data_IF_143989150388
#
_entry.id   IF_143989150388
#
_cell.length_a   1.000
_cell.length_b   1.000
_cell.length_c   1.000
_cell.angle_alpha   90.00
_cell.angle_beta   90.00
_cell.angle_gamma   90.00
#
_symmetry.space_group_name_H-M   'P 1'
#
loop_
_entity.id
_entity.type
_entity.pdbx_description
1 polymer ?
#
# COMPACT_ATOMS: atom_id res chain seq x y z
N UNK A 1 -27.67 -44.81 13.65
CA UNK A 1 -27.88 -43.17 14.10
C UNK A 1 -26.47 -42.63 14.00
N UNK A 2 -25.85 -43.08 13.92
CA UNK A 2 -24.17 -42.09 14.07
C UNK A 2 -23.53 -41.79 13.01
N UNK A 3 -23.87 -42.29 11.99
CA UNK A 3 -23.22 -41.76 10.29
C UNK A 3 -23.97 -40.44 9.90
N UNK A 4 -24.36 -39.73 10.82
CA UNK A 4 -24.90 -38.22 10.01
C UNK A 4 -24.80 -37.16 10.70
N UNK A 5 -24.16 -37.37 11.58
CA UNK A 5 -23.56 -36.38 12.42
C UNK A 5 -21.95 -35.84 11.71
N UNK A 6 -21.36 -36.84 11.35
CA UNK A 6 -20.15 -36.79 10.48
C UNK A 6 -19.94 -35.48 9.04
N UNK A 7 -21.36 -35.72 8.42
CA UNK A 7 -21.62 -34.84 7.02
C UNK A 7 -21.98 -33.74 7.04
N UNK A 8 -22.48 -32.84 8.94
CA UNK A 8 -22.69 -31.73 9.04
C UNK A 8 -21.10 -30.66 9.46
N UNK A 9 -20.26 -31.44 9.81
CA UNK A 9 -19.22 -30.77 10.47
C UNK A 9 -18.18 -30.18 9.29
N UNK A 10 -18.45 -30.78 7.91
CA UNK A 10 -17.58 -30.13 6.84
C UNK A 10 -17.69 -28.87 6.48
N UNK A 11 -19.07 -28.03 6.47
CA UNK A 11 -19.16 -26.84 5.90
C UNK A 11 -19.70 -26.10 6.88
N UNK A 12 -18.34 -25.56 8.22
CA UNK A 12 -18.31 -24.41 8.86
C UNK A 12 -16.66 -23.53 8.02
N UNK A 13 -16.49 -23.34 6.96
CA UNK A 13 -15.76 -22.15 6.59
C UNK A 13 -15.87 -21.97 5.05
N UNK A 14 -17.25 -21.68 4.68
CA UNK A 14 -17.02 -20.50 3.38
C UNK A 14 -16.78 -19.48 3.80
N UNK A 15 -14.65 -19.40 4.74
CA UNK A 15 -13.85 -18.25 4.16
C UNK A 15 -14.43 -17.34 3.37
N UNK A 16 -15.22 -16.08 3.71
CA UNK A 16 -15.34 -15.54 2.62
C UNK A 16 -14.12 -14.39 2.31
N UNK A 17 -13.28 -15.48 1.39
CA UNK A 17 -12.37 -14.69 0.54
C UNK A 17 -12.93 -13.19 0.03
N UNK A 18 -13.38 -12.47 0.32
CA UNK A 18 -13.77 -11.23 0.17
C UNK A 18 -12.63 -10.82 -0.50
N UNK A 19 -12.86 -10.94 -1.94
CA UNK A 19 -11.68 -10.66 -2.89
C UNK A 19 -11.31 -9.16 -2.49
N UNK A 20 -10.33 -8.74 -2.18
CA UNK A 20 -9.50 -8.00 -1.65
C UNK A 20 -9.45 -6.81 -3.33
N UNK A 21 -10.57 -6.14 -3.85
CA UNK A 21 -10.31 -5.24 -5.01
C UNK A 21 -9.00 -4.15 -4.72
N UNK A 22 -8.61 -4.66 -5.95
CA UNK A 22 -7.07 -4.19 -6.00
C UNK A 22 -6.74 -2.79 -7.25
N UNK A 23 -6.79 -1.91 -7.04
CA UNK A 23 -6.46 -0.84 -7.68
C UNK A 23 -5.45 -0.82 -8.46
N UNK A 24 -5.45 -0.72 -9.90
CA UNK A 24 -4.76 -0.68 -10.59
C UNK A 24 -3.90 0.77 -10.47
N UNK A 25 -2.47 1.30 -10.55
CA UNK A 25 -2.64 2.51 -10.00
C UNK A 25 -1.48 2.72 -11.29
N UNK A 26 -1.30 4.27 -11.58
CA UNK A 26 -0.36 5.03 -12.18
C UNK A 26 0.49 5.22 -11.19
N UNK A 27 2.15 5.78 -12.14
CA UNK A 27 3.11 6.31 -11.08
C UNK A 27 2.96 7.33 -10.50
N UNK A 28 1.88 7.87 -10.57
CA UNK A 28 1.52 9.43 -10.15
C UNK A 28 0.49 9.57 -9.37
N UNK A 29 -0.07 8.44 -9.32
CA UNK A 29 -1.14 7.52 -8.07
C UNK A 29 -0.56 7.71 -6.55
N UNK A 30 -1.65 8.39 -6.09
CA UNK A 30 -1.29 9.04 -4.30
C UNK A 30 -2.90 8.62 -3.62
N UNK A 31 -2.68 7.72 -2.27
CA UNK A 31 -4.08 7.75 -1.77
C UNK A 31 -4.81 9.21 -1.77
N UNK A 32 -4.45 10.20 -1.82
CA UNK A 32 -5.14 11.37 -2.12
C UNK A 32 -5.58 11.55 -3.68
N UNK A 33 -5.43 11.39 -4.43
CA UNK A 33 -5.52 11.23 -6.05
C UNK A 33 -6.78 10.14 -5.94
N UNK A 34 -6.39 9.19 -5.51
CA UNK A 34 -7.58 7.91 -5.52
C UNK A 34 -8.69 7.96 -4.70
N UNK A 35 -8.52 9.11 -3.64
CA UNK A 35 -9.57 9.23 -2.57
C UNK A 35 -9.72 8.58 -1.94
N UNK A 36 -8.27 7.65 -1.45
CA UNK A 36 -8.26 6.66 -0.31
C UNK A 36 -7.91 6.88 0.96
N UNK A 37 -8.18 8.02 1.41
CA UNK A 37 -7.18 8.46 2.50
C UNK A 37 -8.37 7.84 3.51
N UNK A 38 -9.43 8.12 3.56
CA UNK A 38 -10.28 8.00 4.45
C UNK A 38 -10.40 6.28 5.25
N UNK A 39 -9.53 5.44 4.27
CA UNK A 39 -9.84 4.00 4.27
C UNK A 39 -8.57 3.83 5.71
N UNK A 40 -8.92 2.36 6.50
CA UNK A 40 -7.40 1.55 7.02
C UNK A 40 -6.34 0.90 6.10
N UNK A 41 -6.82 0.38 5.34
CA UNK A 41 -6.14 0.17 4.28
C UNK A 41 -6.64 -0.46 3.20
N UNK A 42 -5.52 -0.48 1.82
CA UNK A 42 -6.35 -0.75 1.07
C UNK A 42 -4.85 -1.32 -0.26
N UNK A 43 -5.36 -2.13 -1.24
CA UNK A 43 -4.26 -2.74 -1.75
C UNK A 43 -4.39 -2.36 -3.68
N UNK A 44 -3.08 -2.15 -3.96
CA UNK A 44 -2.76 -1.72 -5.11
C UNK A 44 -1.52 -2.00 -6.35
N UNK A 45 -1.94 -2.58 -7.61
CA UNK A 45 -1.16 -2.81 -8.28
C UNK A 45 -0.21 -1.78 -9.08
N UNK A 46 0.83 -1.73 -9.11
CA UNK A 46 1.76 -0.61 -9.40
C UNK A 46 2.55 -1.57 -10.52
N UNK A 47 2.65 -0.43 -11.57
CA UNK A 47 3.46 -0.33 -13.06
C UNK A 47 4.81 -0.69 -12.87
N UNK A 48 5.64 -1.55 -13.75
CA UNK A 48 6.97 -1.50 -13.60
C UNK A 48 7.27 -0.10 -14.51
N UNK A 49 8.60 0.31 -14.19
CA UNK A 49 9.02 1.52 -14.34
C UNK A 49 9.17 2.90 -14.15
N UNK A 50 8.21 3.21 -12.69
CA UNK A 50 8.08 4.26 -12.02
C UNK A 50 9.12 5.23 -12.21
N UNK A 51 9.30 6.47 -12.95
CA UNK A 51 10.28 7.80 -13.16
C UNK A 51 10.12 8.23 -11.94
N UNK A 52 9.60 9.31 -12.06
CA UNK A 52 9.96 10.65 -11.16
C UNK A 52 8.47 11.26 -10.73
N UNK A 53 8.28 11.02 -9.28
CA UNK A 53 7.02 11.76 -9.10
C UNK A 53 7.39 11.80 -8.04
N UNK A 54 6.68 13.33 -6.89
CA UNK A 54 6.52 13.53 -5.59
C UNK A 54 6.06 12.33 -4.43
N UNK A 55 7.07 12.70 -3.70
CA UNK A 55 7.45 11.68 -2.76
C UNK A 55 8.25 12.23 -1.42
N UNK A 56 7.54 12.21 -0.12
CA UNK A 56 7.68 13.05 0.91
C UNK A 56 7.94 12.48 2.23
N UNK A 57 8.90 12.09 2.48
CA UNK A 57 9.29 11.18 4.04
C UNK A 57 10.21 10.11 3.71
N UNK A 58 9.95 9.02 4.88
CA UNK A 58 10.66 7.81 4.72
C UNK A 58 10.23 6.85 5.71
N UNK A 59 9.49 5.97 4.81
CA UNK A 59 8.97 4.55 5.75
C UNK A 59 7.87 5.13 6.22
N UNK A 60 7.46 6.41 6.45
CA UNK A 60 5.51 6.68 6.71
C UNK A 60 5.98 8.48 5.49
N UNK A 61 4.69 8.31 4.94
CA UNK A 61 4.58 9.30 3.30
C UNK A 61 3.12 10.34 4.20
N UNK A 62 3.61 11.23 3.46
CA UNK A 62 2.13 11.99 3.19
C UNK A 62 1.60 11.54 1.96
N UNK A 63 -0.33 11.66 2.41
CA UNK A 63 -1.01 10.89 1.65
C UNK A 63 -0.76 11.55 0.11
N UNK A 64 -0.05 12.66 -0.39
CA UNK A 64 -0.21 12.88 -1.72
C UNK A 64 1.18 12.81 -2.79
N UNK A 65 1.63 11.62 -1.86
CA UNK A 65 2.99 11.30 -2.48
C UNK A 65 2.26 9.34 -2.98
N UNK A 66 3.85 9.31 -4.23
CA UNK A 66 3.36 8.53 -5.22
C UNK A 66 3.06 6.87 -3.90
N UNK A 67 2.41 6.28 -4.58
CA UNK A 67 2.08 5.26 -4.10
C UNK A 67 3.63 4.09 -4.08
N UNK A 68 3.63 4.21 -5.66
CA UNK A 68 4.28 2.94 -6.17
C UNK A 68 6.12 3.27 -5.93
N UNK A 69 6.06 4.86 -6.07
CA UNK A 69 7.60 5.13 -5.92
C UNK A 69 7.70 5.03 -4.12
N UNK A 70 6.99 5.55 -3.47
CA UNK A 70 6.86 4.71 -2.34
C UNK A 70 7.51 3.47 -1.65
N UNK A 71 6.69 2.64 -2.54
CA UNK A 71 6.72 0.77 -2.26
C UNK A 71 8.52 0.72 -2.74
N UNK A 72 8.82 1.17 -3.86
CA UNK A 72 9.81 0.63 -4.64
C UNK A 72 11.26 1.54 -3.71
N UNK A 73 11.07 2.56 -2.76
CA UNK A 73 11.24 3.33 -1.75
C UNK A 73 11.70 2.44 -0.19
N UNK A 74 10.45 1.46 0.58
CA UNK A 74 10.69 0.65 1.21
C UNK A 74 11.12 -0.31 0.71
N UNK A 75 11.91 -0.65 -0.72
CA UNK A 75 12.49 -1.94 -1.01
C UNK A 75 10.96 -3.24 -1.19
N UNK A 76 9.54 -2.54 -0.76
CA UNK A 76 8.51 -3.52 -1.40
C UNK A 76 8.46 -4.03 -2.56
N UNK A 77 8.65 -3.58 -3.79
CA UNK A 77 8.42 -3.70 -4.96
C UNK A 77 10.05 -3.74 -5.84
N UNK A 78 10.03 -3.85 -6.60
CA UNK A 78 11.36 -3.85 -7.34
C UNK A 78 10.94 -3.22 -8.28
N UNK A 79 11.64 -1.85 -8.93
CA UNK A 79 11.53 -1.04 -9.45
C UNK A 79 11.00 -1.38 -11.07
N UNK A 80 11.88 -2.07 -11.99
CA UNK A 80 12.34 -3.03 -12.90
C UNK A 80 10.64 -4.14 -13.26
N UNK A 81 9.84 -4.17 -11.84
CA UNK A 81 9.19 -5.47 -12.26
C UNK A 81 7.67 -4.94 -11.71
N UNK A 82 7.40 -3.38 -10.53
CA UNK A 82 6.10 -3.12 -9.98
C UNK A 82 5.55 -4.33 -9.05
N UNK A 83 3.96 -4.56 -8.92
CA UNK A 83 3.68 -5.46 -8.31
C UNK A 83 2.65 -5.10 -7.68
N UNK A 84 2.26 -5.76 -6.51
CA UNK A 84 0.73 -6.02 -5.39
C UNK A 84 1.44 -5.26 -4.30
N UNK A 85 0.81 -3.93 -3.88
CA UNK A 85 1.33 -3.26 -2.22
C UNK A 85 0.24 -3.24 -1.80
N UNK A 86 0.59 -3.45 -0.01
CA UNK A 86 -0.75 -3.00 0.34
C UNK A 86 -0.43 -1.39 1.15
N UNK A 87 -1.51 -0.80 1.10
CA UNK A 87 -1.27 0.61 1.84
C UNK A 87 -2.10 0.74 3.34
N UNK A 88 -1.57 1.67 3.91
CA UNK A 88 -2.13 1.40 5.39
C UNK A 88 -2.05 3.19 5.55
N UNK A 89 -3.24 3.70 5.80
CA UNK A 89 -3.40 4.75 6.06
C UNK A 89 -2.98 4.71 8.32
N UNK A 90 -2.42 6.04 8.27
CA UNK A 90 -2.33 6.34 9.27
C UNK A 90 -2.03 7.92 9.66
N UNK A 91 -1.91 8.13 10.97
CA UNK A 91 -1.87 9.64 11.61
C UNK A 91 -0.76 10.42 10.80
N UNK A 92 -1.05 11.93 10.38
CA UNK A 92 -0.34 12.60 9.88
C UNK A 92 1.42 12.83 10.61
N UNK A 93 2.02 13.26 10.56
CA UNK A 93 3.33 13.60 11.38
C UNK A 93 3.58 15.30 11.41
N UNK A 94 4.04 15.20 12.49
CA UNK A 94 4.63 17.03 12.64
C UNK A 94 5.45 17.84 11.41
N UNK A 95 6.39 16.37 10.88
CA UNK A 95 7.55 16.83 10.47
C UNK A 95 8.14 15.10 9.19
N UNK A 96 8.84 15.29 8.46
CA UNK A 96 8.77 13.93 7.62
C UNK A 96 10.20 14.25 7.39
N UNK A 97 10.84 13.55 7.80
CA UNK A 97 12.40 13.38 7.05
C UNK A 97 12.49 12.86 5.65
N UNK A 98 12.70 13.45 4.73
CA UNK A 98 13.38 12.75 3.50
C UNK A 98 14.81 12.07 3.12
N UNK A 99 14.50 10.97 2.49
CA UNK A 99 16.37 10.09 2.75
C UNK A 99 16.29 9.00 1.05
N UNK A 100 17.31 8.61 0.68
CA UNK A 100 17.32 8.44 -0.42
C UNK A 100 17.82 6.47 0.08
N UNK A 101 17.04 5.49 -0.53
CA UNK A 101 16.74 4.00 -0.45
C UNK A 101 16.32 3.57 -1.91
N UNK A 102 17.00 2.34 -1.94
CA UNK A 102 16.99 1.49 -3.11
C UNK A 102 16.66 2.24 -4.48
N UNK A 103 17.38 3.05 -4.72
CA UNK A 103 17.17 4.17 -6.00
C UNK A 103 16.26 5.49 -6.35
N UNK A 104 15.80 5.34 -4.83
CA UNK A 104 14.54 6.53 -5.18
C UNK A 104 14.83 7.57 -4.13
N UNK A 105 14.55 8.60 -4.26
CA UNK A 105 15.47 10.11 -3.46
C UNK A 105 13.83 10.18 -3.10
N UNK A 106 13.79 11.21 -1.59
CA UNK A 106 12.31 11.64 -1.13
C UNK A 106 12.48 12.58 -0.67
N UNK A 107 12.29 13.79 -0.19
CA UNK A 107 12.20 15.13 -0.02
C UNK A 107 11.33 14.93 1.35
N UNK A 108 12.10 15.70 2.14
CA UNK A 108 11.39 16.25 3.45
C UNK A 108 9.97 17.18 3.31
N UNK A 109 9.13 17.09 4.19
CA UNK A 109 8.15 18.09 4.70
C UNK A 109 7.82 18.48 5.85
N UNK A 110 7.15 19.60 6.37
CA UNK A 110 6.70 19.66 7.24
C UNK A 110 5.38 18.98 7.33
N UNK A 111 4.21 19.85 8.61
CA UNK A 111 3.08 18.79 8.71
C UNK A 111 1.99 18.30 7.89
N UNK A 112 1.87 17.85 7.75
CA UNK A 112 0.95 16.94 6.91
C UNK A 112 -0.44 16.42 7.78
N UNK A 113 -1.68 16.27 6.95
CA UNK A 113 -3.27 15.91 7.86
C UNK A 113 -3.00 14.36 7.98
N UNK A 114 -2.56 13.89 6.84
CA UNK A 114 -2.18 11.82 7.00
C UNK A 114 -1.46 11.51 6.35
N UNK A 115 -1.22 10.62 6.94
CA UNK A 115 0.61 9.44 6.17
C UNK A 115 0.16 8.31 5.79
N UNK A 116 0.73 7.85 4.98
CA UNK A 116 0.71 5.87 4.63
C UNK A 116 1.64 5.57 4.72
N UNK A 117 1.87 4.18 5.16
CA UNK A 117 2.88 3.32 4.99
C UNK A 117 2.65 2.11 3.69
N UNK A 118 3.78 1.73 3.43
CA UNK A 118 3.44 0.42 2.30
C UNK A 118 4.16 -0.74 2.21
N UNK A 119 3.99 -1.80 1.98
CA UNK A 119 4.43 -3.06 2.36
C UNK A 119 4.08 -4.23 1.00
N UNK A 120 4.52 -5.24 0.62
CA UNK A 120 4.37 -5.72 -0.30
C UNK A 120 3.14 -7.07 -0.02
N UNK A 121 2.66 -6.96 -0.99
CA UNK A 121 0.88 -7.40 -0.46
C UNK A 121 1.47 -9.17 -0.43
N UNK A 122 2.00 -9.61 -0.87
CA UNK A 122 2.66 -11.24 -1.01
C UNK A 122 3.41 -11.55 0.00
N UNK A 123 4.05 -11.10 1.01
CA UNK A 123 4.98 -10.83 1.85
C UNK A 123 4.69 -10.77 3.11
#
# INVERSE_FOLDING_TARGET
MEKIILMLAVILSLITVGCKKTVNATCSDSPKTLKMQNLKEFAVNCPANCGSASIWGTDSYTTDSSICLAAVHTGAIQKDKGGKVTVFIIAGLPAYTGSEKNGVTTSSWNSYEASFTVKNSDK
#
